data_IF_124487966453
#
_entry.id   IF_124487966453
#
_cell.length_a   1.000
_cell.length_b   1.000
_cell.length_c   1.000
_cell.angle_alpha   90.00
_cell.angle_beta   90.00
_cell.angle_gamma   90.00
#
_symmetry.space_group_name_H-M   'P 1'
#
loop_
_entity.id
_entity.type
_entity.pdbx_description
1 polymer ?
#
# COMPACT_ATOMS: atom_id res chain seq x y z
N UNK A 1 14.74 -32.43 0.80
CA UNK A 1 15.44 -31.54 0.73
C UNK A 1 13.89 -30.64 1.42
N UNK A 2 14.24 -29.32 2.29
CA UNK A 2 13.14 -28.65 2.65
C UNK A 2 13.33 -27.37 1.85
N UNK A 3 12.44 -26.86 1.38
CA UNK A 3 13.03 -25.66 0.28
C UNK A 3 12.66 -25.04 1.09
N UNK A 4 11.78 -24.80 2.07
CA UNK A 4 11.12 -23.53 2.96
C UNK A 4 11.47 -23.57 4.17
N UNK A 5 13.41 -23.81 4.40
CA UNK A 5 13.85 -23.74 5.86
C UNK A 5 14.85 -22.61 6.04
N UNK A 6 15.27 -22.61 4.93
CA UNK A 6 16.55 -21.54 5.04
C UNK A 6 16.63 -21.16 3.66
N UNK A 7 17.75 -19.80 3.29
CA UNK A 7 17.71 -18.79 2.00
C UNK A 7 18.44 -19.84 0.97
N UNK A 8 19.45 -20.78 1.29
CA UNK A 8 19.70 -21.90 0.21
C UNK A 8 18.90 -22.42 -0.61
N UNK A 9 17.18 -23.06 0.20
CA UNK A 9 16.44 -23.56 -0.31
C UNK A 9 15.41 -22.79 -1.22
N UNK A 10 15.63 -21.50 -0.63
CA UNK A 10 14.98 -20.85 -1.64
C UNK A 10 15.88 -20.05 -2.82
N UNK A 11 16.59 -19.82 -2.67
CA UNK A 11 18.03 -19.23 -4.04
C UNK A 11 17.76 -20.56 -5.18
N UNK A 12 17.52 -22.12 -4.81
CA UNK A 12 17.45 -23.05 -5.52
C UNK A 12 15.49 -23.05 -6.13
N UNK A 13 15.21 -22.86 -4.79
CA UNK A 13 13.43 -22.90 -5.76
C UNK A 13 13.26 -22.23 -6.80
N UNK A 14 14.04 -20.62 -7.02
CA UNK A 14 14.04 -19.65 -8.06
C UNK A 14 14.82 -19.73 -9.03
N UNK A 15 16.30 -20.22 -8.98
CA UNK A 15 16.58 -20.55 -10.03
C UNK A 15 15.86 -22.06 -10.45
N UNK A 16 15.33 -22.83 -9.88
CA UNK A 16 15.00 -24.25 -10.93
C UNK A 16 13.34 -23.54 -11.80
N UNK A 17 13.05 -22.20 -11.52
CA UNK A 17 12.08 -21.84 -12.31
C UNK A 17 12.63 -21.08 -14.14
N UNK A 18 11.66 -20.91 -14.53
CA UNK A 18 12.06 -20.38 -15.81
C UNK A 18 11.34 -19.03 -16.49
N UNK A 19 11.52 -17.85 -16.76
CA UNK A 19 10.65 -16.81 -16.99
C UNK A 19 9.88 -16.32 -15.91
N UNK A 20 10.29 -16.37 -14.87
CA UNK A 20 9.48 -15.77 -13.57
C UNK A 20 8.85 -14.28 -13.74
N UNK A 21 7.71 -13.89 -14.06
CA UNK A 21 7.71 -13.06 -14.10
C UNK A 21 6.95 -11.91 -12.80
N UNK A 22 6.62 -13.15 -12.20
CA UNK A 22 6.06 -12.60 -10.74
C UNK A 22 6.48 -13.56 -9.85
N UNK A 23 7.31 -12.77 -8.37
CA UNK A 23 7.65 -13.17 -7.17
C UNK A 23 6.96 -12.05 -5.99
N UNK A 24 6.60 -13.16 -5.47
CA UNK A 24 6.28 -13.01 -3.79
C UNK A 24 7.52 -13.46 -2.91
N UNK A 25 7.94 -12.12 -1.99
CA UNK A 25 9.24 -13.05 -1.36
C UNK A 25 8.70 -12.42 0.30
N UNK A 26 8.22 -13.65 1.41
CA UNK A 26 8.09 -13.72 2.30
C UNK A 26 8.67 -13.90 3.35
N UNK A 27 9.27 -13.89 4.45
CA UNK A 27 10.36 -14.92 5.25
C UNK A 27 10.07 -14.03 6.92
N UNK A 28 10.11 -14.76 7.91
CA UNK A 28 10.31 -14.63 9.18
C UNK A 28 11.64 -14.71 9.85
N UNK A 29 12.39 -14.98 8.87
CA UNK A 29 14.09 -15.21 9.45
C UNK A 29 14.73 -14.32 8.57
N UNK A 30 15.74 -13.79 9.11
CA UNK A 30 16.74 -12.93 8.51
C UNK A 30 17.78 -13.67 7.65
N UNK A 31 18.40 -13.24 6.74
CA UNK A 31 19.14 -13.94 5.61
C UNK A 31 20.27 -12.89 5.57
N UNK A 32 21.11 -13.27 5.21
CA UNK A 32 22.22 -11.99 4.13
C UNK A 32 22.02 -11.74 2.87
N UNK A 33 20.87 -13.10 2.22
CA UNK A 33 20.11 -12.37 0.98
C UNK A 33 21.25 -13.08 -0.17
N UNK A 34 22.13 -13.37 -0.14
CA UNK A 34 23.13 -13.02 -1.25
C UNK A 34 22.79 -14.43 -2.46
N UNK A 35 22.07 -15.11 -2.08
CA UNK A 35 22.14 -16.47 -3.08
C UNK A 35 20.80 -16.09 -3.55
N UNK A 36 19.57 -15.44 -2.67
CA UNK A 36 18.63 -14.97 -3.58
C UNK A 36 18.61 -14.09 -4.72
N UNK A 37 19.72 -12.95 -4.04
CA UNK A 37 19.99 -11.60 -4.95
C UNK A 37 21.01 -12.40 -6.15
N UNK A 38 21.56 -13.33 -6.51
CA UNK A 38 22.26 -13.96 -7.57
C UNK A 38 21.29 -14.32 -8.44
N UNK A 39 19.89 -15.30 -7.41
CA UNK A 39 18.81 -16.14 -8.70
C UNK A 39 17.62 -15.25 -9.06
N UNK A 40 17.85 -14.02 -8.66
CA UNK A 40 16.79 -12.96 -8.78
C UNK A 40 18.17 -12.03 -9.94
N UNK A 41 19.18 -11.77 -9.92
CA UNK A 41 19.62 -11.23 -11.07
C UNK A 41 19.36 -12.14 -12.42
N UNK A 42 19.48 -13.13 -12.67
CA UNK A 42 18.89 -13.98 -13.32
C UNK A 42 17.81 -14.41 -14.32
N UNK A 43 16.90 -13.62 -13.25
CA UNK A 43 14.91 -13.34 -13.53
C UNK A 43 14.44 -12.05 -14.28
N UNK A 44 16.16 -11.25 -13.69
CA UNK A 44 15.36 -9.50 -13.81
C UNK A 44 14.87 -9.16 -15.06
N UNK A 45 15.57 -9.67 -16.07
CA UNK A 45 14.72 -9.29 -17.63
C UNK A 45 13.35 -10.27 -17.76
N UNK A 46 13.07 -11.16 -17.04
CA UNK A 46 11.61 -11.47 -17.20
C UNK A 46 10.71 -11.03 -15.99
N UNK A 47 11.21 -10.59 -14.88
CA UNK A 47 10.52 -10.11 -13.92
C UNK A 47 9.45 -8.52 -13.88
N UNK A 48 8.33 -8.79 -13.65
CA UNK A 48 7.83 -7.39 -13.71
C UNK A 48 6.62 -7.20 -12.25
N UNK A 49 6.21 -8.60 -11.21
CA UNK A 49 5.70 -7.71 -9.96
C UNK A 49 6.66 -8.85 -9.18
N UNK A 50 6.64 -7.43 -8.39
CA UNK A 50 7.99 -7.97 -7.07
C UNK A 50 7.36 -7.43 -5.82
N UNK A 51 6.76 -8.42 -4.70
CA UNK A 51 6.38 -8.32 -3.64
C UNK A 51 7.24 -8.97 -2.53
N UNK A 52 7.43 -8.20 -1.11
CA UNK A 52 7.98 -8.28 -0.11
C UNK A 52 7.34 -8.02 0.72
N UNK A 53 7.49 -8.51 1.55
CA UNK A 53 6.58 -8.68 3.12
C UNK A 53 7.33 -8.78 4.37
N UNK A 54 8.88 -8.80 3.88
CA UNK A 54 10.16 -8.70 4.72
C UNK A 54 11.25 -8.36 4.09
N UNK A 55 11.54 -7.15 4.00
CA UNK A 55 12.58 -6.41 3.31
C UNK A 55 14.18 -6.76 3.42
N UNK A 56 14.00 -8.00 4.77
CA UNK A 56 15.86 -7.92 4.95
C UNK A 56 16.01 -9.15 4.30
N UNK A 57 15.72 -9.89 3.21
CA UNK A 57 15.77 -11.23 2.23
C UNK A 57 16.58 -10.46 1.15
N UNK A 58 17.05 -9.21 0.63
CA UNK A 58 17.99 -9.55 -0.32
C UNK A 58 18.46 -7.93 -0.78
N UNK A 59 19.31 -7.54 -1.07
CA UNK A 59 19.63 -6.10 -1.12
C UNK A 59 18.92 -5.19 -2.51
N UNK A 60 18.33 -4.26 -2.08
CA UNK A 60 17.85 -3.56 -2.81
C UNK A 60 18.86 -3.12 -4.57
N UNK A 61 19.49 -3.61 -4.38
CA UNK A 61 20.61 -3.56 -5.77
C UNK A 61 20.38 -4.30 -6.60
N UNK A 62 20.18 -5.75 -6.13
CA UNK A 62 19.71 -6.37 -6.88
C UNK A 62 17.72 -6.87 -7.74
N UNK A 63 17.58 -5.68 -7.31
CA UNK A 63 16.57 -5.10 -8.23
C UNK A 63 16.43 -4.01 -9.49
N UNK A 64 17.89 -3.27 -9.65
CA UNK A 64 18.34 -2.44 -10.39
C UNK A 64 18.29 -2.94 -11.74
N UNK A 65 18.45 -4.56 -12.20
CA UNK A 65 18.33 -4.87 -13.27
C UNK A 65 16.77 -4.96 -13.48
N UNK A 66 16.04 -4.93 -12.85
CA UNK A 66 14.46 -5.16 -13.13
C UNK A 66 13.70 -3.90 -13.85
N UNK A 67 14.81 -3.63 -15.31
CA UNK A 67 13.72 -2.45 -15.62
C UNK A 67 12.65 -2.73 -16.33
N UNK A 68 11.70 -3.89 -16.20
CA UNK A 68 10.55 -4.42 -16.43
C UNK A 68 9.40 -3.86 -15.39
N UNK A 69 9.93 -3.63 -14.53
CA UNK A 69 9.19 -3.91 -12.95
C UNK A 69 8.05 -3.23 -13.24
N UNK A 70 6.58 -3.81 -13.28
CA UNK A 70 5.75 -2.54 -13.60
C UNK A 70 5.13 -2.69 -11.91
N UNK A 71 5.41 -3.49 -10.93
CA UNK A 71 4.28 -3.30 -9.72
C UNK A 71 5.78 -3.89 -8.27
N UNK A 72 5.92 -2.84 -7.53
CA UNK A 72 6.83 -3.20 -6.41
C UNK A 72 5.91 -2.88 -5.20
N UNK A 73 5.92 -4.13 -4.62
CA UNK A 73 5.26 -3.67 -3.34
C UNK A 73 5.92 -4.02 -2.01
N UNK A 74 6.30 -3.53 -1.19
CA UNK A 74 7.64 -3.86 -0.28
C UNK A 74 6.46 -3.10 1.28
N UNK A 75 5.86 -4.11 2.13
CA UNK A 75 5.27 -4.02 3.36
C UNK A 75 6.42 -4.96 4.31
N UNK A 76 5.90 -4.51 5.36
CA UNK A 76 6.79 -5.19 6.91
C UNK A 76 5.64 -5.31 7.92
N UNK A 77 5.53 -6.84 7.83
CA UNK A 77 4.11 -7.36 8.27
C UNK A 77 4.92 -7.32 10.40
N UNK A 78 5.67 -6.36 10.82
CA UNK A 78 6.00 -6.77 12.48
C UNK A 78 5.33 -5.59 12.95
N UNK A 79 3.96 -6.44 13.80
CA UNK A 79 3.75 -5.17 15.15
C UNK A 79 4.21 -5.89 16.47
N UNK A 80 4.76 -7.69 15.47
CA UNK A 80 4.39 -8.21 17.76
C UNK A 80 5.87 -8.70 17.94
N UNK A 81 6.79 -8.08 17.44
CA UNK A 81 8.57 -8.45 18.02
C UNK A 81 9.07 -7.28 18.37
N UNK A 82 9.03 -6.68 18.94
CA UNK A 82 9.82 -5.31 19.47
C UNK A 82 11.22 -5.78 20.41
N UNK A 83 11.62 -7.14 20.66
CA UNK A 83 12.75 -7.27 21.01
C UNK A 83 14.55 -7.21 19.83
N UNK A 84 13.77 -7.05 18.79
CA UNK A 84 15.26 -6.39 18.07
C UNK A 84 14.76 -5.58 17.06
N UNK A 85 14.24 -4.44 17.40
CA UNK A 85 13.86 -3.07 16.55
C UNK A 85 14.85 -2.48 15.74
N UNK A 86 16.09 -2.38 16.29
CA UNK A 86 17.46 -1.47 15.99
C UNK A 86 18.14 -2.27 14.83
N UNK A 87 18.07 -3.35 14.77
CA UNK A 87 18.79 -3.99 13.86
C UNK A 87 18.13 -4.57 12.86
N UNK A 88 16.46 -4.43 12.66
CA UNK A 88 15.58 -4.61 11.71
C UNK A 88 15.18 -3.25 11.43
N UNK A 89 15.38 -2.30 11.59
CA UNK A 89 15.08 -0.70 11.22
C UNK A 89 16.27 -0.18 11.04
N UNK A 90 18.03 -0.48 11.00
CA UNK A 90 19.03 -0.07 10.13
C UNK A 90 19.08 -1.06 8.86
N UNK A 91 18.55 -2.55 8.70
CA UNK A 91 18.68 -3.23 7.60
C UNK A 91 17.57 -2.15 6.80
N UNK A 92 16.51 -1.95 7.41
CA UNK A 92 15.43 -1.33 6.73
C UNK A 92 15.33 0.32 5.69
N UNK A 93 15.87 1.25 6.55
CA UNK A 93 16.83 2.20 6.08
C UNK A 93 17.93 2.19 5.12
N UNK A 94 18.65 0.67 5.38
CA UNK A 94 19.76 0.56 4.32
C UNK A 94 19.04 0.77 3.34
N UNK A 95 18.50 -0.82 3.00
CA UNK A 95 17.35 -1.15 1.85
C UNK A 95 16.80 0.30 1.22
N UNK A 96 15.93 0.93 2.15
CA UNK A 96 15.41 1.58 1.06
C UNK A 96 16.18 2.69 0.81
N UNK A 97 17.40 3.38 1.79
CA UNK A 97 18.31 4.34 1.13
C UNK A 97 19.07 3.54 -0.17
N UNK A 98 19.58 2.51 -0.12
CA UNK A 98 19.90 2.06 -1.49
C UNK A 98 18.39 2.36 -2.78
N UNK A 99 17.65 1.44 -2.26
CA UNK A 99 16.18 1.67 -3.17
C UNK A 99 16.15 3.21 -3.90
N UNK A 100 16.70 4.14 -3.32
CA UNK A 100 16.41 5.37 -3.61
C UNK A 100 16.79 5.90 -4.84
N UNK A 101 18.19 4.60 -5.27
CA UNK A 101 18.87 5.13 -6.85
C UNK A 101 17.74 4.12 -7.47
N UNK A 102 16.89 3.55 -7.64
CA UNK A 102 16.64 2.46 -8.69
C UNK A 102 15.72 3.67 -9.51
N UNK A 103 15.08 3.25 -10.83
CA UNK A 103 15.25 3.45 -12.20
C UNK A 103 13.66 3.57 -12.42
N UNK A 104 12.95 1.85 -11.83
CA UNK A 104 12.06 1.31 -12.18
C UNK A 104 11.50 1.82 -13.57
N UNK A 105 11.70 2.41 -14.83
CA UNK A 105 11.48 3.14 -15.86
C UNK A 105 9.76 2.56 -16.19
N UNK A 106 9.17 1.25 -16.11
CA UNK A 106 7.87 0.74 -16.23
C UNK A 106 6.96 0.75 -14.97
N UNK A 107 7.44 1.52 -14.25
CA UNK A 107 6.70 1.09 -12.87
C UNK A 107 5.26 1.51 -12.47
N UNK A 108 3.98 0.81 -12.54
CA UNK A 108 2.60 1.31 -13.10
C UNK A 108 2.19 1.42 -11.30
N UNK A 109 2.49 0.36 -10.48
CA UNK A 109 1.73 0.15 -9.05
C UNK A 109 2.87 0.51 -8.30
N UNK A 110 3.09 1.47 -7.34
CA UNK A 110 4.09 1.60 -5.89
C UNK A 110 3.41 1.24 -4.90
N UNK A 111 3.36 0.22 -3.92
CA UNK A 111 3.18 0.26 -2.62
C UNK A 111 3.93 0.17 -1.26
N UNK A 112 4.50 0.93 -0.49
CA UNK A 112 5.15 1.22 0.53
C UNK A 112 4.58 0.84 2.21
N UNK A 113 4.36 0.46 2.56
CA UNK A 113 4.04 -0.29 3.67
C UNK A 113 4.66 -0.11 5.10
N UNK A 114 4.88 -0.02 5.19
CA UNK A 114 5.30 0.23 7.01
C UNK A 114 4.94 0.22 8.17
N UNK A 115 5.04 -0.86 9.34
CA UNK A 115 4.17 -1.13 10.54
C UNK A 115 5.02 -0.71 11.34
N UNK A 116 5.49 -0.16 11.42
CA UNK A 116 6.42 -0.12 13.11
C UNK A 116 7.29 1.23 12.64
N UNK A 117 9.12 1.28 12.88
CA UNK A 117 9.61 1.73 12.55
C UNK A 117 9.95 2.49 10.56
N UNK A 118 9.42 3.43 10.66
CA UNK A 118 8.95 4.26 9.49
C UNK A 118 10.51 4.56 9.15
N UNK A 119 11.39 4.02 8.21
CA UNK A 119 12.42 4.53 7.39
C UNK A 119 12.64 6.08 6.75
N UNK A 120 13.34 7.18 7.73
CA UNK A 120 13.21 8.58 6.74
C UNK A 120 13.35 8.28 5.51
N UNK A 121 13.80 7.85 4.42
CA UNK A 121 13.83 7.39 3.18
C UNK A 121 12.77 6.86 2.26
N UNK A 122 11.64 6.55 3.12
CA UNK A 122 10.50 6.12 2.25
C UNK A 122 10.14 6.81 1.05
N UNK A 123 9.72 8.07 2.18
CA UNK A 123 8.76 8.89 1.32
C UNK A 123 9.61 9.80 0.72
N UNK A 124 10.92 9.93 0.35
CA UNK A 124 12.23 9.87 -0.68
C UNK A 124 12.33 8.96 -1.25
N UNK A 125 12.24 7.73 -0.88
CA UNK A 125 11.75 6.96 -2.57
C UNK A 125 10.95 6.94 -3.00
N UNK A 126 9.91 7.17 -2.70
CA UNK A 126 8.39 7.43 -3.23
C UNK A 126 8.69 8.38 -4.37
N UNK A 127 9.10 9.26 -3.67
CA UNK A 127 9.31 10.69 -4.59
C UNK A 127 10.71 10.39 -5.53
N UNK A 128 11.28 9.84 -5.50
CA UNK A 128 12.29 9.36 -6.77
C UNK A 128 11.88 8.55 -7.64
N UNK A 129 10.52 7.50 -6.91
CA UNK A 129 10.07 6.41 -7.91
C UNK A 129 9.08 7.30 -8.79
N UNK A 130 8.37 7.89 -8.38
CA UNK A 130 7.04 9.12 -8.67
C UNK A 130 8.13 9.80 -10.24
N UNK A 131 9.17 10.24 -9.85
CA UNK A 131 9.97 11.09 -11.27
C UNK A 131 10.30 10.05 -12.00
N UNK A 132 10.84 9.12 -12.08
CA UNK A 132 11.63 7.87 -12.76
C UNK A 132 10.95 6.99 -13.46
N UNK A 133 9.67 7.06 -12.68
CA UNK A 133 8.71 5.88 -13.50
C UNK A 133 8.05 6.33 -14.75
N UNK A 134 8.44 7.19 -15.64
CA UNK A 134 8.16 7.64 -16.81
C UNK A 134 6.72 7.94 -16.99
N UNK A 135 6.09 8.59 -15.91
CA UNK A 135 4.39 9.32 -15.99
C UNK A 135 3.73 7.84 -16.38
N UNK A 136 4.26 6.64 -16.03
CA UNK A 136 3.33 4.91 -16.12
C UNK A 136 2.39 4.62 -15.04
N UNK A 137 2.58 5.65 -13.86
CA UNK A 137 2.45 4.97 -11.86
C UNK A 137 0.74 5.53 -12.29
N UNK A 138 0.18 4.26 -12.26
CA UNK A 138 -1.38 4.19 -11.89
C UNK A 138 -1.62 3.97 -10.23
N UNK A 139 -0.88 3.30 -9.37
CA UNK A 139 -1.01 3.18 -8.64
C UNK A 139 0.08 3.64 -7.18
N UNK A 140 -0.18 4.65 -6.09
CA UNK A 140 0.91 4.83 -5.55
C UNK A 140 0.12 4.81 -4.00
N UNK A 141 0.07 4.01 -3.20
CA UNK A 141 -0.03 3.49 -2.09
C UNK A 141 1.05 4.06 -0.89
N UNK A 142 1.38 4.31 0.29
CA UNK A 142 1.85 5.35 1.07
C UNK A 142 1.56 4.57 2.01
N UNK A 143 1.33 3.61 3.13
CA UNK A 143 0.73 3.20 4.40
C UNK A 143 1.86 3.02 5.78
N UNK A 144 1.37 3.54 6.69
CA UNK A 144 2.63 3.37 7.79
C UNK A 144 2.83 4.54 9.09
N UNK A 145 3.71 4.59 9.77
CA UNK A 145 3.81 5.53 10.92
C UNK A 145 4.51 6.82 10.24
N UNK A 146 4.51 7.58 9.72
CA UNK A 146 5.42 8.49 9.08
C UNK A 146 5.55 9.95 10.55
N UNK A 147 6.84 10.16 10.54
CA UNK A 147 7.06 11.94 10.91
C UNK A 147 6.84 12.54 9.96
N UNK A 148 5.71 13.47 11.08
CA UNK A 148 5.18 14.85 10.19
C UNK A 148 6.35 15.43 9.54
N UNK A 149 7.59 15.55 10.64
CA UNK A 149 8.50 16.35 9.49
C UNK A 149 9.27 15.69 8.32
N UNK A 150 8.69 14.39 8.10
CA UNK A 150 8.95 13.47 6.70
C UNK A 150 8.59 13.95 5.67
N UNK A 151 7.18 14.90 5.80
CA UNK A 151 6.06 14.99 5.02
C UNK A 151 6.59 15.80 4.44
N UNK A 152 6.89 16.24 2.94
CA UNK A 152 7.18 17.20 2.33
C UNK A 152 6.16 17.59 1.25
N UNK A 153 5.90 18.98 0.86
CA UNK A 153 5.33 19.12 -0.34
C UNK A 153 5.49 18.51 -1.44
N UNK A 154 6.66 18.38 -1.78
CA UNK A 154 7.75 18.30 -3.09
C UNK A 154 7.08 16.80 -3.75
N UNK A 155 6.45 16.07 -2.56
CA UNK A 155 6.00 14.54 -3.20
C UNK A 155 4.71 14.74 -3.98
N UNK A 156 3.60 15.60 -3.29
CA UNK A 156 1.69 15.87 -3.96
C UNK A 156 2.85 17.03 -5.17
N UNK A 157 3.52 17.68 -5.55
CA UNK A 157 4.37 18.33 -6.64
C UNK A 157 4.43 17.75 -7.41
N UNK A 158 5.52 16.53 -7.39
CA UNK A 158 5.62 15.78 -7.94
C UNK A 158 4.80 14.79 -8.26
N UNK A 159 3.86 14.19 -7.64
CA UNK A 159 2.98 13.38 -8.23
C UNK A 159 1.86 13.92 -9.23
N UNK A 160 1.80 15.15 -9.10
CA UNK A 160 0.76 16.15 -9.81
C UNK A 160 1.62 16.61 -11.02
N UNK A 161 3.08 16.43 -11.05
CA UNK A 161 3.68 16.70 -12.49
C UNK A 161 3.78 16.09 -13.15
N UNK A 162 3.84 14.70 -12.62
CA UNK A 162 5.35 13.44 -13.19
C UNK A 162 4.07 12.21 -13.32
N UNK A 163 2.94 12.37 -12.74
CA UNK A 163 1.86 11.10 -12.43
C UNK A 163 0.49 11.26 -12.92
N UNK A 164 0.44 11.80 -13.82
CA UNK A 164 -0.97 12.22 -15.20
C UNK A 164 -1.83 10.94 -15.34
N UNK A 165 -1.77 9.47 -15.87
CA UNK A 165 -2.34 8.32 -15.36
C UNK A 165 -2.42 7.90 -14.03
N UNK A 166 -2.60 8.45 -13.30
CA UNK A 166 -2.66 8.30 -11.56
C UNK A 166 -3.93 7.67 -11.67
N UNK A 167 -4.69 6.36 -11.28
CA UNK A 167 -6.30 6.00 -10.88
C UNK A 167 -6.23 6.27 -9.33
N UNK A 168 -5.20 5.48 -8.45
CA UNK A 168 -5.24 5.78 -7.22
C UNK A 168 -4.40 5.92 -6.14
N UNK A 169 -4.12 6.67 -5.32
CA UNK A 169 -3.54 7.82 -3.99
C UNK A 169 -3.83 7.50 -2.95
N UNK A 170 -2.85 7.07 -2.04
CA UNK A 170 -2.66 7.68 -0.83
C UNK A 170 -2.01 9.05 -0.53
N UNK A 171 -2.79 9.37 0.00
CA UNK A 171 -1.85 10.89 0.39
C UNK A 171 -1.48 11.18 1.79
N UNK A 172 -0.82 11.98 2.66
CA UNK A 172 -0.34 12.39 3.98
C UNK A 172 -0.39 14.16 3.52
N UNK A 173 -1.58 14.67 4.70
CA UNK A 173 -1.53 16.01 4.48
C UNK A 173 -1.21 16.51 6.06
N UNK A 174 -0.31 17.73 6.28
CA UNK A 174 0.31 17.83 7.34
C UNK A 174 -0.56 18.98 7.67
N UNK A 175 -1.29 19.64 7.04
CA UNK A 175 -2.10 21.27 7.42
C UNK A 175 -3.27 21.64 6.12
N UNK A 176 -3.68 22.90 6.58
CA UNK A 176 -5.17 23.14 5.61
C UNK A 176 -4.07 23.64 4.62
N UNK A 177 -2.73 24.49 4.82
CA UNK A 177 -1.83 24.55 3.01
C UNK A 177 -1.59 23.44 2.55
N UNK A 178 -1.90 22.65 2.59
CA UNK A 178 -1.52 21.14 1.98
C UNK A 178 -2.79 20.56 0.69
N UNK A 179 -4.15 21.11 1.24
CA UNK A 179 -4.72 21.21 0.23
C UNK A 179 -4.84 21.85 -0.78
N UNK A 180 -4.19 23.25 -1.10
CA UNK A 180 -3.51 23.78 -2.30
C UNK A 180 -2.77 23.01 -3.38
N UNK A 181 -1.59 22.11 -2.46
CA UNK A 181 -0.97 20.94 -3.28
C UNK A 181 -2.05 19.74 -3.62
N UNK A 182 -2.55 19.00 -3.02
CA UNK A 182 -4.16 18.25 -3.20
C UNK A 182 -5.07 18.57 -4.68
N UNK A 183 -4.84 19.73 -4.70
CA UNK A 183 -5.92 21.20 -5.65
C UNK A 183 -5.20 20.90 -7.00
N UNK A 184 -3.78 21.06 -7.17
CA UNK A 184 -2.83 21.02 -8.10
C UNK A 184 -2.79 19.20 -8.70
N UNK A 185 -2.61 18.87 -7.51
CA UNK A 185 -2.65 17.31 -8.10
C UNK A 185 -3.89 16.86 -8.63
N UNK A 186 -4.96 17.29 -8.22
CA UNK A 186 -6.26 17.00 -9.06
C UNK A 186 -6.86 17.47 -10.37
N UNK A 187 -6.07 18.42 -10.50
CA UNK A 187 -6.31 19.06 -11.25
C UNK A 187 -5.34 18.44 -12.80
N UNK A 188 -4.48 17.79 -12.13
CA UNK A 188 -2.89 16.77 -13.12
C UNK A 188 -3.49 15.83 -13.29
N UNK A 189 -4.22 14.86 -12.37
CA UNK A 189 -4.36 13.86 -12.38
C UNK A 189 -5.83 13.40 -12.72
N UNK A 190 -6.24 13.51 -14.17
CA UNK A 190 -7.68 13.40 -14.37
C UNK A 190 -7.94 12.07 -14.63
N UNK A 191 -7.31 10.80 -14.43
CA UNK A 191 -7.60 9.82 -13.93
C UNK A 191 -8.24 9.28 -12.92
N UNK A 192 -7.52 9.77 -11.91
CA UNK A 192 -7.87 9.63 -10.59
C UNK A 192 -9.04 9.24 -10.17
N UNK A 193 -9.10 8.02 -10.08
CA UNK A 193 -10.75 7.29 -9.32
C UNK A 193 -10.70 7.09 -7.71
N UNK A 194 -9.80 7.07 -6.94
CA UNK A 194 -9.89 6.92 -5.69
C UNK A 194 -8.80 7.54 -5.06
N UNK A 195 -8.68 7.99 -4.03
CA UNK A 195 -8.18 8.64 -2.92
C UNK A 195 -8.20 8.30 -1.48
N UNK A 196 -6.82 8.04 -0.68
CA UNK A 196 -6.99 8.11 0.56
C UNK A 196 -5.96 8.89 1.22
N UNK A 197 -6.76 9.60 2.46
CA UNK A 197 -6.05 11.02 2.92
C UNK A 197 -5.52 10.40 4.28
N UNK A 198 -4.90 10.53 4.53
CA UNK A 198 -4.28 10.36 5.79
C UNK A 198 -3.33 11.67 6.74
N UNK A 199 -3.53 11.70 8.09
CA UNK A 199 -3.15 12.81 8.85
C UNK A 199 -2.61 12.07 9.96
N UNK A 200 -2.76 13.05 11.11
CA UNK A 200 -2.08 12.90 12.46
C UNK A 200 -2.94 12.96 13.52
N UNK A 201 -2.85 12.71 15.00
CA UNK A 201 -3.95 12.71 15.89
C UNK A 201 -3.58 14.36 16.46
N UNK A 202 -2.08 15.25 15.88
CA UNK A 202 -1.84 16.39 16.42
C UNK A 202 -2.36 17.08 15.43
N UNK A 203 -2.63 16.82 14.30
CA UNK A 203 -2.95 17.74 12.99
C UNK A 203 -4.18 18.17 12.77
N UNK A 204 -4.89 19.11 12.76
CA UNK A 204 -6.06 19.62 13.02
C UNK A 204 -6.21 20.14 11.35
N UNK A 205 -6.95 19.30 10.39
CA UNK A 205 -7.49 19.31 8.65
C UNK A 205 -8.44 19.63 8.79
N UNK A 206 -9.42 20.41 8.18
CA UNK A 206 -10.52 20.88 8.24
C UNK A 206 -11.12 19.93 7.35
N UNK A 207 -11.85 18.58 7.50
CA UNK A 207 -12.65 18.10 6.79
C UNK A 207 -13.43 18.53 5.63
N UNK A 208 -14.25 19.85 6.16
CA UNK A 208 -15.09 20.87 5.50
C UNK A 208 -14.40 21.57 4.05
N UNK A 209 -13.36 21.80 4.10
CA UNK A 209 -12.81 22.36 2.84
C UNK A 209 -11.98 20.97 2.36
N UNK A 210 -11.59 20.13 2.46
CA UNK A 210 -11.37 18.64 1.37
C UNK A 210 -12.67 18.21 1.00
N UNK A 211 -13.81 18.17 1.53
CA UNK A 211 -14.87 18.20 1.01
C UNK A 211 -15.46 18.97 -0.30
N UNK A 212 -15.23 20.85 0.17
CA UNK A 212 -15.54 21.72 -0.85
C UNK A 212 -14.15 21.51 -1.92
N UNK A 213 -13.41 21.10 -1.53
CA UNK A 213 -12.33 20.81 -2.47
C UNK A 213 -12.59 19.64 -3.68
N UNK A 214 -13.37 19.03 -2.91
CA UNK A 214 -13.66 17.47 -3.91
C UNK A 214 -14.70 17.87 -4.83
N UNK A 215 -15.59 18.48 -4.30
CA UNK A 215 -16.78 19.20 -5.00
C UNK A 215 -16.23 19.84 -6.35
N UNK A 216 -15.52 20.93 -6.12
CA UNK A 216 -14.85 21.62 -7.09
C UNK A 216 -14.20 21.56 -8.03
N UNK A 217 -13.05 20.41 -7.62
CA UNK A 217 -12.59 19.78 -8.73
C UNK A 217 -12.39 18.16 -9.08
N UNK A 218 -14.36 17.83 -8.54
CA UNK A 218 -14.28 16.39 -9.12
C UNK A 218 -14.22 16.12 -10.82
N UNK A 219 -12.48 15.45 -10.88
CA UNK A 219 -12.75 14.56 -12.02
C UNK A 219 -14.37 13.54 -11.78
N UNK A 220 -14.42 13.48 -13.02
CA UNK A 220 -15.56 12.70 -13.53
C UNK A 220 -15.62 11.41 -13.16
N UNK A 221 -14.17 11.17 -12.58
CA UNK A 221 -13.86 9.76 -12.44
C UNK A 221 -13.60 9.78 -10.71
N UNK A 222 -13.59 10.64 -10.09
CA UNK A 222 -13.04 10.15 -8.48
C UNK A 222 -14.31 9.83 -7.92
N UNK A 223 -14.33 8.65 -7.49
CA UNK A 223 -15.68 8.15 -6.67
C UNK A 223 -15.32 7.48 -5.69
N UNK A 224 -14.08 7.16 -5.27
CA UNK A 224 -13.90 6.09 -4.23
C UNK A 224 -12.92 7.32 -3.05
N UNK A 225 -13.47 7.28 -1.55
CA UNK A 225 -12.39 8.35 -0.85
C UNK A 225 -12.17 7.21 0.30
N UNK A 226 -11.13 7.31 0.75
CA UNK A 226 -11.15 6.68 2.52
C UNK A 226 -10.26 8.04 3.24
N UNK A 227 -11.12 8.28 4.51
CA UNK A 227 -10.76 8.87 5.48
C UNK A 227 -10.09 8.78 6.78
N UNK A 228 -8.96 9.12 6.57
CA UNK A 228 -8.43 8.95 8.06
C UNK A 228 -8.91 9.28 9.72
N UNK A 229 -9.06 8.60 10.80
CA UNK A 229 -9.91 8.47 11.96
C UNK A 229 -9.48 10.19 12.54
N UNK A 230 -8.72 11.02 12.04
CA UNK A 230 -8.29 12.43 12.78
C UNK A 230 -9.02 13.44 12.22
N UNK A 231 -9.88 13.20 10.69
CA UNK A 231 -10.78 14.18 10.45
C UNK A 231 -11.94 14.86 10.89
N UNK A 232 -12.26 15.86 10.43
CA UNK A 232 -14.07 15.92 11.06
C UNK A 232 -14.38 17.07 10.14
N UNK A 233 -15.79 16.28 10.35
CA UNK A 233 -16.41 16.07 8.88
C UNK A 233 -18.02 16.92 9.42
N UNK A 234 -18.64 18.43 9.05
CA UNK A 234 -19.65 18.68 9.60
C UNK A 234 -20.88 18.32 8.68
N UNK A 235 -22.06 18.10 9.29
CA UNK A 235 -23.27 16.96 8.15
C UNK A 235 -23.96 18.31 7.15
N UNK A 236 -23.32 19.71 7.37
CA UNK A 236 -24.10 20.54 6.27
C UNK A 236 -23.11 20.36 4.74
N UNK A 237 -21.77 20.14 5.18
CA UNK A 237 -20.45 20.07 4.29
C UNK A 237 -20.81 18.75 3.76
N UNK A 238 -21.21 17.95 4.85
CA UNK A 238 -20.84 16.51 4.11
C UNK A 238 -22.44 16.59 3.11
N UNK A 239 -23.68 16.63 3.56
CA UNK A 239 -24.55 16.56 2.82
C UNK A 239 -24.97 17.49 1.62
N UNK A 240 -23.86 18.57 1.68
CA UNK A 240 -23.84 19.31 0.53
C UNK A 240 -23.09 18.73 -0.86
N UNK A 241 -21.64 18.56 -0.50
CA UNK A 241 -21.23 17.42 -1.00
C UNK A 241 -22.11 16.16 -1.41
N UNK A 242 -22.48 15.38 -0.63
CA UNK A 242 -23.59 14.34 -1.27
C UNK A 242 -24.28 14.27 -2.40
N UNK A 243 -25.18 15.41 -2.10
CA UNK A 243 -26.45 15.94 -2.86
C UNK A 243 -25.92 16.51 -4.72
N UNK A 244 -24.56 17.03 -4.04
CA UNK A 244 -23.43 17.22 -5.19
C UNK A 244 -23.43 16.59 -6.18
N UNK A 245 -23.39 15.14 -5.78
CA UNK A 245 -22.64 13.94 -6.45
C UNK A 245 -24.05 13.38 -7.50
N UNK A 246 -23.61 14.06 -9.02
CA UNK A 246 -24.56 13.50 -9.86
C UNK A 246 -23.73 12.90 -11.58
N UNK A 247 -22.62 11.87 -10.67
CA UNK A 247 -21.69 11.41 -11.56
C UNK A 247 -22.17 9.49 -12.38
N UNK A 248 -21.78 9.39 -13.12
CA UNK A 248 -22.16 7.70 -13.35
C UNK A 248 -21.43 6.92 -12.74
N UNK A 249 -20.32 7.28 -12.05
CA UNK A 249 -19.75 5.99 -11.07
C UNK A 249 -20.57 6.31 -9.49
N UNK A 250 -21.38 5.70 -8.32
CA UNK A 250 -21.53 5.60 -7.61
C UNK A 250 -20.20 6.03 -6.40
N UNK A 251 -20.64 6.73 -5.18
CA UNK A 251 -19.33 6.53 -4.13
C UNK A 251 -19.20 5.79 -3.22
N UNK A 252 -17.90 5.77 -3.07
CA UNK A 252 -17.51 4.79 -2.43
C UNK A 252 -16.76 5.67 -1.09
N UNK A 253 -17.51 5.57 0.05
CA UNK A 253 -16.67 6.51 1.28
C UNK A 253 -16.09 5.27 2.56
N UNK A 254 -15.21 5.16 2.85
CA UNK A 254 -14.55 4.20 3.61
C UNK A 254 -14.14 5.47 4.58
N UNK A 255 -14.19 5.07 6.32
CA UNK A 255 -13.65 5.63 7.21
C UNK A 255 -12.85 4.60 7.83
N UNK A 256 -11.62 5.16 8.28
CA UNK A 256 -11.28 4.36 9.73
C UNK A 256 -12.30 4.53 10.83
N UNK A 257 -12.49 5.23 11.43
CA UNK A 257 -13.61 5.29 12.37
C UNK A 257 -14.80 6.37 12.11
N UNK A 258 -15.85 6.14 12.34
CA UNK A 258 -17.19 6.89 11.90
C UNK A 258 -16.84 8.33 12.58
N UNK A 259 -16.52 7.90 13.78
CA UNK A 259 -16.66 9.11 14.72
C UNK A 259 -15.96 10.62 14.11
N UNK A 260 -15.16 10.49 13.20
CA UNK A 260 -14.82 11.65 11.89
C UNK A 260 -15.96 12.43 11.72
N UNK A 261 -17.09 11.75 11.87
CA UNK A 261 -17.95 12.54 11.30
C UNK A 261 -18.74 12.92 12.50
N UNK A 262 -19.27 14.24 13.18
CA UNK A 262 -19.45 15.07 14.55
C UNK A 262 -21.35 14.83 14.15
N UNK A 263 -21.79 13.52 13.70
CA UNK A 263 -23.39 13.31 13.50
C UNK A 263 -23.60 11.63 12.98
N UNK A 264 -24.74 11.39 12.97
CA UNK A 264 -25.29 10.06 12.74
C UNK A 264 -24.88 9.70 11.40
N UNK A 265 -23.37 9.06 10.61
CA UNK A 265 -23.64 9.15 9.51
C UNK A 265 -24.04 7.85 8.59
N UNK A 266 -24.34 6.94 9.43
CA UNK A 266 -25.04 5.66 9.26
C UNK A 266 -26.61 6.26 8.46
N UNK A 267 -27.19 6.36 9.46
CA UNK A 267 -28.71 7.13 9.30
C UNK A 267 -28.00 8.04 7.61
N UNK A 268 -27.56 9.03 7.45
CA UNK A 268 -27.27 10.13 6.09
C UNK A 268 -27.29 9.18 5.34
N UNK A 269 -26.30 8.11 5.38
CA UNK A 269 -26.09 7.57 3.97
C UNK A 269 -26.61 6.15 3.94
N UNK A 270 -27.27 5.79 4.86
CA UNK A 270 -28.77 5.04 4.07
C UNK A 270 -29.68 5.73 3.08
N UNK A 271 -29.92 6.89 3.31
CA UNK A 271 -30.20 7.57 2.89
C UNK A 271 -30.20 7.79 0.84
N UNK A 272 -28.74 7.56 1.06
CA UNK A 272 -27.70 8.09 -0.34
C UNK A 272 -27.52 6.73 -0.69
N UNK A 273 -27.86 5.83 -0.14
CA UNK A 273 -27.90 4.70 -0.57
C UNK A 273 -28.80 3.88 -1.40
N UNK A 274 -30.27 4.46 -0.51
CA UNK A 274 -31.43 4.02 -1.54
C UNK A 274 -31.22 5.07 -2.88
N UNK A 275 -30.74 6.31 -3.02
CA UNK A 275 -30.75 6.77 -3.99
C UNK A 275 -29.67 6.45 -5.45
N UNK A 276 -29.00 5.43 -5.22
CA UNK A 276 -27.70 5.07 -5.63
C UNK A 276 -26.60 5.73 -5.74
N UNK A 277 -26.23 6.83 -4.66
CA UNK A 277 -25.38 7.95 -4.71
C UNK A 277 -24.37 7.16 -4.34
N UNK A 278 -24.63 6.88 -3.26
CA UNK A 278 -23.66 5.99 -2.02
C UNK A 278 -23.53 4.21 -2.57
N UNK A 279 -23.08 3.90 -3.32
CA UNK A 279 -22.90 2.31 -3.05
C UNK A 279 -22.36 1.30 -2.18
N UNK A 280 -21.26 2.27 -1.33
CA UNK A 280 -20.12 1.38 0.08
C UNK A 280 -20.30 2.76 1.10
N UNK A 281 -20.49 2.72 2.19
CA UNK A 281 -19.85 3.01 3.34
C UNK A 281 -19.44 1.88 4.14
N UNK A 282 -17.96 1.50 4.34
CA UNK A 282 -17.41 1.25 5.33
C UNK A 282 -16.54 1.53 6.14
N UNK A 283 -16.74 1.48 7.57
CA UNK A 283 -16.13 1.79 8.56
C UNK A 283 -14.93 0.53 8.59
N UNK A 284 -13.87 0.92 8.24
CA UNK A 284 -12.66 -0.52 8.22
C UNK A 284 -11.64 0.42 9.76
N UNK A 285 -11.48 -1.00 10.69
CA UNK A 285 -10.70 -0.77 11.92
C UNK A 285 -9.42 -0.54 11.29
N UNK A 286 -8.93 -0.84 10.05
CA UNK A 286 -7.36 -0.66 9.71
C UNK A 286 -6.79 -0.07 9.12
N UNK A 287 -5.76 0.26 9.12
CA UNK A 287 -4.46 1.05 7.84
C UNK A 287 -4.39 -0.37 7.21
N UNK A 288 -4.83 -1.62 7.94
CA UNK A 288 -3.72 -2.49 7.07
C UNK A 288 -4.09 -3.28 5.48
N UNK A 289 -5.30 -3.28 5.42
CA UNK A 289 -5.46 -4.26 3.75
C UNK A 289 -5.96 -3.72 2.93
N UNK A 290 -6.21 -2.13 3.18
CA UNK A 290 -6.71 -1.59 1.50
C UNK A 290 -5.96 -1.15 0.60
N UNK A 291 -6.74 -1.92 -0.55
CA UNK A 291 -6.54 -2.02 -1.64
C UNK A 291 -7.89 -1.19 -2.59
N UNK A 292 -8.09 -0.57 -3.54
CA UNK A 292 -9.42 -0.13 -4.00
C UNK A 292 -9.25 -1.00 -5.27
N UNK A 293 -8.24 -2.26 -5.35
CA UNK A 293 -8.24 -3.28 -6.48
C UNK A 293 -8.46 -4.80 -5.72
N UNK A 294 -8.04 -4.48 -4.60
CA UNK A 294 -8.48 -6.20 -3.83
C UNK A 294 -10.07 -6.49 -3.58
N UNK A 295 -10.77 -5.65 -4.50
CA UNK A 295 -11.84 -6.30 -4.53
C UNK A 295 -12.13 -6.96 -6.03
N UNK A 296 -11.08 -7.15 -6.95
CA UNK A 296 -11.30 -7.10 -8.44
C UNK A 296 -9.75 -7.98 -8.69
N UNK A 297 -8.67 -7.67 -7.98
CA UNK A 297 -7.28 -8.05 -8.85
C UNK A 297 -6.72 -9.88 -7.76
N UNK A 298 -7.68 -10.53 -7.26
CA UNK A 298 -7.64 -11.87 -6.89
C UNK A 298 -8.60 -12.20 -7.86
N UNK A 299 -9.28 -11.54 -8.72
CA UNK A 299 -10.26 -12.39 -9.85
C UNK A 299 -9.46 -12.21 -11.12
N UNK A 300 -9.55 -10.78 -11.55
CA UNK A 300 -9.12 -10.19 -13.01
C UNK A 300 -7.63 -10.62 -13.39
N UNK A 301 -6.70 -11.27 -13.09
CA UNK A 301 -5.46 -12.25 -13.73
C UNK A 301 -5.63 -13.57 -13.56
N UNK A 302 -6.75 -14.04 -13.36
CA UNK A 302 -6.61 -15.50 -13.98
C UNK A 302 -7.27 -15.71 -15.34
N UNK A 303 -8.22 -14.70 -15.88
CA UNK A 303 -9.05 -15.47 -17.21
C UNK A 303 -8.23 -13.92 -18.64
N UNK A 304 -7.06 -14.23 -19.24
CA UNK A 304 -6.67 -14.43 -20.51
C UNK A 304 -5.48 -15.12 -21.01
N UNK A 305 -5.68 -16.04 -21.46
CA UNK A 305 -4.46 -16.92 -22.62
C UNK A 305 -3.05 -17.01 -22.15
N UNK A 306 -2.92 -18.15 -21.28
CA UNK A 306 -1.58 -18.86 -21.34
C UNK A 306 -1.88 -20.19 -20.61
N UNK A 307 -1.77 -21.58 -20.45
CA UNK A 307 -1.49 -22.35 -19.12
C UNK A 307 -0.30 -22.42 -19.59
N UNK A 308 0.87 -21.97 -18.50
CA UNK A 308 2.00 -21.83 -18.48
C UNK A 308 1.85 -21.69 -16.77
N UNK A 309 1.83 -22.30 -15.58
CA UNK A 309 2.43 -22.49 -14.60
C UNK A 309 2.13 -21.26 -13.63
N UNK A 310 1.61 -20.41 -13.40
CA UNK A 310 1.22 -19.42 -11.98
C UNK A 310 1.37 -20.62 -10.86
N UNK A 311 2.59 -20.47 -10.09
CA UNK A 311 2.49 -20.62 -8.86
C UNK A 311 2.65 -19.53 -7.75
N UNK A 312 1.00 -19.47 -7.23
CA UNK A 312 0.80 -18.17 -6.16
C UNK A 312 1.18 -19.30 -5.14
N UNK A 313 3.01 -19.43 -4.00
CA UNK A 313 2.34 -20.03 -2.61
C UNK A 313 2.67 -19.08 -2.15
N UNK A 314 1.60 -18.72 -0.74
CA UNK A 314 1.00 -18.31 0.28
C UNK A 314 2.04 -19.65 1.34
N UNK A 315 2.70 -19.18 2.01
CA UNK A 315 3.32 -20.10 3.39
C UNK A 315 3.78 -19.50 4.55
N UNK A 316 2.02 -19.56 5.74
CA UNK A 316 2.47 -19.31 6.97
C UNK A 316 2.35 -20.64 7.83
N UNK A 317 3.12 -20.97 8.52
CA UNK A 317 3.36 -22.03 9.87
C UNK A 317 3.12 -20.88 11.51
N UNK A 318 1.51 -21.41 11.47
CA UNK A 318 1.54 -21.80 13.13
C UNK A 318 2.48 -22.81 14.00
N UNK A 319 3.26 -22.14 14.77
CA UNK A 319 4.08 -22.94 15.48
C UNK A 319 3.48 -23.13 16.38
N UNK A 320 2.85 -24.75 17.01
CA UNK A 320 2.27 -25.16 17.99
C UNK A 320 3.56 -25.97 18.42
N UNK A 321 4.13 -25.30 19.43
CA UNK A 321 4.53 -25.96 20.92
C UNK A 321 4.23 -26.70 21.75
N UNK A 322 4.17 -28.14 21.17
CA UNK A 322 4.10 -29.03 22.18
C UNK A 322 5.19 -28.92 23.37
N UNK A 323 5.55 -29.10 24.28
CA UNK A 323 6.09 -28.93 25.59
C UNK A 323 5.72 -30.22 27.00
N UNK A 324 6.35 -31.28 26.60
CA UNK A 324 5.38 -31.91 27.83
C UNK A 324 6.46 -31.78 29.11
N UNK A 325 5.14 -32.57 30.19
CA UNK A 325 5.58 -33.38 31.34
C UNK A 325 4.17 -33.74 32.21
N UNK A 326 3.69 -34.57 32.59
CA UNK A 326 4.09 -35.01 33.57
C UNK A 326 3.35 -36.61 33.20
N UNK A 327 3.80 -37.60 33.95
CA UNK A 327 3.51 -38.50 34.14
C UNK A 327 2.38 -38.94 35.41
N UNK A 328 1.36 -39.72 35.44
CA UNK A 328 0.79 -40.57 36.66
C UNK A 328 -0.53 -41.61 36.04
N UNK A 329 0.02 -42.53 36.26
CA UNK A 329 -0.83 -43.71 36.28
C UNK A 329 -1.95 -43.83 37.28
N UNK A 330 -2.83 -44.79 36.86
CA UNK A 330 -3.70 -45.53 38.00
C UNK A 330 -5.24 -44.68 37.99
N UNK A 331 -6.22 -45.50 38.40
CA UNK A 331 -7.00 -46.40 37.58
C UNK A 331 -8.09 -46.46 37.22
N UNK A 332 -8.66 -46.98 36.49
CA UNK A 332 -9.81 -48.38 36.28
C UNK A 332 -10.99 -47.74 37.54
N UNK A 333 -11.84 -47.01 37.50
CA UNK A 333 -13.05 -48.16 36.18
C UNK A 333 -13.92 -47.16 35.60
#
# INVERSE_FOLDING_TARGET
MNYNADEYGLAKLINAQSGITSLHLESEKKGDGLMINKELEVHASSLKHFIMESPYLISATSLYSCIWLETLKLDTKSYERVIDLTTSTMLYESFMNSLASATFPNLCNLHLRVLGYCPTSILKVAENLVVRSGGKLRSLFLHGIFKKEQVKPSLLQNIAKYCPKLKYLSVWIISNDDIRYLEQLLSSCLLLKGIIVNTWPDVRIDGDELLKLFKRRLSRKLCKFKFDDYLSFSLDHFLTFMNCWNQVDPLHIHVIDASVFGFNCERVCSSFGQRGILKSFIEVNEFLNFSWDNVEVYCECLELDNPAREISQVYTRTASKSGARRISNADII
#
